data_IF_957524165752
#
_entry.id   IF_957524165752
#
_cell.length_a   1.000
_cell.length_b   1.000
_cell.length_c   1.000
_cell.angle_alpha   90.00
_cell.angle_beta   90.00
_cell.angle_gamma   90.00
#
_symmetry.space_group_name_H-M   'P 1'
#
loop_
_entity.id
_entity.type
_entity.pdbx_description
1 polymer ?
#
# COMPACT_ATOMS: atom_id res chain seq x y z
N UNK A 1 24.35 15.10 11.63
CA UNK A 1 23.14 14.43 11.88
C UNK A 1 21.89 14.49 10.94
N UNK A 2 23.14 14.64 9.63
CA UNK A 2 21.99 14.70 8.56
C UNK A 2 20.97 13.42 7.23
N UNK A 3 21.92 12.36 7.39
CA UNK A 3 20.93 11.49 6.59
C UNK A 3 19.71 11.11 6.68
N UNK A 4 19.50 11.17 8.36
CA UNK A 4 17.97 10.74 8.74
C UNK A 4 17.00 11.59 8.36
N UNK A 5 17.11 13.09 8.08
CA UNK A 5 16.37 13.90 7.29
C UNK A 5 15.95 13.61 6.18
N UNK A 6 17.05 13.43 4.95
CA UNK A 6 17.30 13.18 3.33
C UNK A 6 16.43 12.31 3.05
N UNK A 7 16.34 10.82 4.37
CA UNK A 7 15.81 9.68 3.69
C UNK A 7 14.39 10.00 4.25
N UNK A 8 13.91 10.45 5.36
CA UNK A 8 12.81 10.50 5.29
C UNK A 8 11.62 11.63 5.26
N UNK A 9 12.67 12.43 4.94
CA UNK A 9 11.79 13.78 5.16
C UNK A 9 12.08 14.63 3.85
N UNK A 10 12.67 14.86 2.84
CA UNK A 10 12.93 14.93 1.52
C UNK A 10 12.65 14.27 0.45
N UNK A 11 12.40 12.19 0.82
CA UNK A 11 12.08 11.45 -0.48
C UNK A 11 10.71 11.58 -0.90
N UNK A 12 9.97 11.97 0.36
CA UNK A 12 8.38 11.79 0.04
C UNK A 12 7.69 13.52 -0.46
N UNK A 13 9.32 14.14 0.12
CA UNK A 13 7.88 15.73 -0.83
C UNK A 13 8.63 15.87 -1.94
N UNK A 14 9.15 14.99 -2.80
CA UNK A 14 9.61 14.96 -4.37
C UNK A 14 8.29 14.26 -5.17
N UNK A 15 7.10 13.09 -4.48
CA UNK A 15 6.05 13.23 -5.24
C UNK A 15 4.52 13.76 -4.43
N UNK A 16 4.76 14.69 -3.69
CA UNK A 16 3.47 15.73 -3.29
C UNK A 16 2.65 15.14 -2.67
N UNK A 17 3.08 14.14 -1.54
CA UNK A 17 2.22 13.07 -0.51
C UNK A 17 2.76 14.10 0.55
N UNK A 18 2.21 14.12 1.83
CA UNK A 18 2.81 14.38 2.83
C UNK A 18 3.41 12.96 3.53
N UNK A 19 4.94 13.10 4.09
CA UNK A 19 5.25 11.73 4.91
C UNK A 19 4.49 11.15 5.50
N UNK A 20 3.56 11.75 6.00
CA UNK A 20 2.27 11.26 7.08
C UNK A 20 1.39 10.01 5.92
N UNK A 21 0.64 10.91 4.90
CA UNK A 21 0.11 10.09 4.26
C UNK A 21 0.93 8.61 4.17
N UNK A 22 2.13 9.08 2.88
CA UNK A 22 2.72 7.80 2.25
C UNK A 22 3.15 6.75 2.92
N UNK A 23 3.57 7.02 4.27
CA UNK A 23 4.07 6.51 5.89
C UNK A 23 2.79 5.58 6.08
N UNK A 24 1.72 6.49 6.28
CA UNK A 24 0.15 5.76 7.03
C UNK A 24 -0.23 4.64 5.61
N UNK A 25 -0.32 4.97 4.70
CA UNK A 25 -0.34 3.52 3.76
C UNK A 25 0.33 2.54 3.48
N UNK A 26 1.51 2.98 3.61
CA UNK A 26 3.07 1.88 3.67
C UNK A 26 2.91 0.74 5.26
N UNK A 27 2.41 1.74 5.98
CA UNK A 27 2.37 1.32 7.66
C UNK A 27 1.30 0.09 7.41
N UNK A 28 0.13 0.70 6.42
CA UNK A 28 -0.97 -0.20 6.77
C UNK A 28 -1.50 -1.27 5.99
N UNK A 29 -0.43 -2.02 5.00
CA UNK A 29 -0.22 -2.35 3.94
C UNK A 29 1.04 -3.70 4.99
N UNK A 30 2.08 -3.05 5.06
CA UNK A 30 3.03 -3.91 6.49
C UNK A 30 2.81 -4.82 7.25
N UNK A 31 1.82 -3.73 7.71
CA UNK A 31 0.89 -4.85 9.20
C UNK A 31 0.24 -5.29 9.26
N UNK A 32 -0.27 -5.49 8.45
CA UNK A 32 -1.40 -6.42 7.40
C UNK A 32 -0.68 -7.88 6.85
N UNK A 33 0.27 -7.82 6.84
CA UNK A 33 1.46 -8.50 6.03
C UNK A 33 2.27 -9.12 6.47
N UNK A 34 2.46 -8.93 7.95
CA UNK A 34 3.29 -9.23 8.76
C UNK A 34 1.93 -10.03 10.16
N UNK A 35 0.93 -9.53 10.48
CA UNK A 35 0.00 -10.41 11.25
C UNK A 35 -0.34 -11.37 10.21
N UNK A 36 -1.04 -11.51 9.01
CA UNK A 36 -0.91 -12.47 8.18
C UNK A 36 -0.16 -13.64 8.23
N UNK A 37 1.11 -13.06 7.77
CA UNK A 37 2.55 -14.19 8.33
C UNK A 37 2.27 -15.23 9.70
N UNK A 38 2.60 -13.87 10.51
CA UNK A 38 2.11 -14.84 11.97
C UNK A 38 0.83 -15.67 11.97
N UNK A 39 -0.11 -15.24 11.36
CA UNK A 39 -1.58 -16.39 11.58
C UNK A 39 -1.16 -17.36 10.66
N UNK A 40 -0.29 -17.25 9.41
CA UNK A 40 0.15 -18.58 8.44
C UNK A 40 1.03 -19.90 9.30
N UNK A 41 2.40 -18.99 10.22
CA UNK A 41 2.47 -19.58 11.05
C UNK A 41 2.45 -20.41 12.21
N UNK A 42 1.46 -19.83 12.85
CA UNK A 42 0.25 -20.22 13.64
C UNK A 42 -0.68 -21.22 13.32
N UNK A 43 -1.12 -21.02 11.87
CA UNK A 43 -1.89 -22.43 11.46
C UNK A 43 -1.07 -23.37 10.98
N UNK A 44 0.45 -22.97 10.83
CA UNK A 44 0.79 -24.53 10.55
C UNK A 44 1.36 -25.28 12.16
N UNK A 45 1.25 -24.69 13.19
CA UNK A 45 0.90 -24.90 14.50
C UNK A 45 -0.08 -25.91 14.70
N UNK A 46 -0.96 -25.05 14.34
CA UNK A 46 -2.34 -25.29 14.74
C UNK A 46 -3.33 -25.35 13.78
N UNK A 47 -3.33 -26.65 12.89
CA UNK A 47 -4.10 -26.15 11.93
C UNK A 47 -5.72 -25.65 11.91
N UNK A 48 -6.10 -25.97 13.21
CA UNK A 48 -7.77 -25.50 13.34
C UNK A 48 -7.50 -23.98 13.51
N UNK A 49 -6.58 -23.07 13.41
CA UNK A 49 -6.49 -21.55 14.03
C UNK A 49 -6.30 -20.91 12.70
N UNK A 50 -6.69 -19.61 12.56
CA UNK A 50 -6.20 -18.75 11.49
C UNK A 50 -6.68 -19.53 9.88
N UNK A 51 -7.40 -20.51 9.89
CA UNK A 51 -7.40 -20.98 8.60
C UNK A 51 -7.44 -20.29 7.10
N UNK A 52 -8.58 -19.21 7.27
CA UNK A 52 -8.91 -17.97 6.15
C UNK A 52 -7.63 -16.88 6.14
N UNK A 53 -7.56 -16.67 7.45
CA UNK A 53 -6.76 -15.34 7.85
C UNK A 53 -5.35 -14.96 6.97
N UNK A 54 -4.44 -16.04 6.57
CA UNK A 54 -3.64 -15.47 5.55
C UNK A 54 -4.22 -15.11 3.99
N UNK A 55 -5.03 -16.33 3.52
CA UNK A 55 -5.33 -16.06 2.00
C UNK A 55 -6.83 -15.01 1.79
N UNK A 56 -7.30 -14.22 3.14
CA UNK A 56 -8.09 -13.50 2.96
C UNK A 56 -7.49 -12.22 3.07
N UNK A 57 -6.05 -11.84 3.81
CA UNK A 57 -5.35 -10.72 4.04
C UNK A 57 -4.74 -10.40 2.50
N UNK A 58 -4.52 -12.05 2.04
CA UNK A 58 -3.53 -11.02 0.33
C UNK A 58 -4.48 -10.88 -0.91
N UNK A 59 -5.83 -11.38 -0.72
CA UNK A 59 -7.01 -11.03 -1.37
C UNK A 59 -7.20 -9.40 -0.92
N UNK A 60 -7.48 -8.64 -0.02
CA UNK A 60 -7.80 -7.36 0.90
C UNK A 60 -6.86 -6.69 0.20
N UNK A 61 -5.21 -7.11 0.51
CA UNK A 61 -4.10 -6.31 -0.06
C UNK A 61 -3.93 -6.28 -1.31
N UNK A 62 -4.06 -7.48 -2.36
CA UNK A 62 -4.31 -7.43 -3.69
C UNK A 62 -5.38 -6.51 -4.36
N UNK A 63 -6.83 -6.51 -3.55
CA UNK A 63 -7.89 -5.80 -4.03
C UNK A 63 -7.39 -3.70 -3.84
N UNK A 64 -6.97 -3.71 -2.74
CA UNK A 64 -6.22 -2.21 -2.37
C UNK A 64 -5.42 -1.76 -3.11
N UNK A 65 -4.28 -3.08 -3.89
CA UNK A 65 -3.40 -2.45 -4.41
C UNK A 65 -4.02 -1.87 -6.09
N UNK A 66 -5.02 -3.06 -6.41
CA UNK A 66 -5.55 -2.74 -7.85
C UNK A 66 -6.17 -1.51 -7.87
N UNK A 67 -6.69 -1.30 -6.62
CA UNK A 67 -8.01 0.20 -6.33
C UNK A 67 -7.14 1.30 -6.47
N UNK A 68 -5.85 1.40 -5.65
CA UNK A 68 -5.55 2.20 -5.23
C UNK A 68 -4.49 2.37 -7.11
N UNK A 69 -4.26 1.62 -7.69
CA UNK A 69 -3.17 1.91 -9.04
C UNK A 69 -4.44 2.63 -9.83
N UNK A 70 -5.64 2.02 -10.30
CA UNK A 70 -6.66 2.86 -10.95
C UNK A 70 -7.09 4.40 -10.49
N UNK A 71 -7.04 4.69 -9.43
CA UNK A 71 -7.23 6.29 -9.19
C UNK A 71 -5.67 6.78 -10.02
N UNK A 72 -4.55 6.59 -9.54
CA UNK A 72 -3.09 7.31 -10.46
C UNK A 72 -3.59 6.95 -12.02
N UNK A 73 -4.95 6.50 -12.48
CA UNK A 73 -4.55 6.23 -13.87
C UNK A 73 -5.75 6.59 -14.22
N UNK A 74 -6.43 7.61 -13.90
CA UNK A 74 -7.67 7.75 -14.22
C UNK A 74 -7.83 9.32 -14.64
N UNK A 75 -6.74 10.33 -14.95
CA UNK A 75 -6.60 10.96 -15.74
C UNK A 75 -6.34 10.53 -17.26
N UNK A 76 -7.27 10.13 -18.35
CA UNK A 76 -6.77 10.05 -19.57
C UNK A 76 -6.34 11.29 -20.55
N UNK A 77 -5.22 11.25 -20.80
CA UNK A 77 -4.02 12.03 -21.87
C UNK A 77 -4.92 13.08 -22.81
N UNK A 78 -6.25 12.52 -23.04
CA UNK A 78 -7.28 12.87 -24.32
C UNK A 78 -7.62 14.46 -23.64
N UNK A 79 -8.01 14.29 -22.40
CA UNK A 79 -9.08 15.14 -21.49
C UNK A 79 -8.12 16.78 -21.57
N UNK A 80 -6.57 17.40 -22.20
CA UNK A 80 -6.27 18.34 -21.94
C UNK A 80 -5.96 19.21 -23.49
N UNK A 81 -6.22 17.87 -24.55
CA UNK A 81 -5.71 18.94 -25.73
C UNK A 81 -7.46 18.74 -26.69
N UNK A 82 -8.36 18.72 -25.93
CA UNK A 82 -9.74 18.87 -26.68
C UNK A 82 -10.32 19.97 -26.63
N UNK A 83 -9.83 21.30 -26.42
CA UNK A 83 -10.56 22.22 -26.18
C UNK A 83 -10.31 23.54 -26.82
N UNK A 84 -9.57 23.12 -28.51
CA UNK A 84 -9.25 23.79 -29.31
C UNK A 84 -9.27 23.05 -30.43
N UNK A 85 -10.64 22.88 -31.08
CA UNK A 85 -10.87 22.74 -32.01
C UNK A 85 -12.02 22.97 -32.01
#
# INVERSE_FOLDING_TARGET
>A
MDGFRRLFVDHPKSVGETYLQHMSSAFSFGWRMVLAGLACLLHGIFPFCCVKTGSSTVRHLHDAMITHRSRQRAAPEWLDHGAYI
#
